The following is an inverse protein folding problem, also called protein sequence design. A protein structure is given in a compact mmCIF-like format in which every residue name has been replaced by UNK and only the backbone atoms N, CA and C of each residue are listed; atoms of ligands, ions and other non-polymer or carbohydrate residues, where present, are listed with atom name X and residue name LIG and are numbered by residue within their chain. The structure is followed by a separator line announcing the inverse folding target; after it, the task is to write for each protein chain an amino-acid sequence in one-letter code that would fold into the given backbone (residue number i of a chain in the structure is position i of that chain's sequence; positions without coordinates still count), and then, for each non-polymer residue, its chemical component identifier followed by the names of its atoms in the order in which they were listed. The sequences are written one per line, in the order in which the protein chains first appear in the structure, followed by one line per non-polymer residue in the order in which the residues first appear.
data_IF_710776108607
#
_entry.id   IF_710776108607
#
_cell.length_a   1.000
_cell.length_b   1.000
_cell.length_c   1.000
_cell.angle_alpha   90.00
_cell.angle_beta   90.00
_cell.angle_gamma   90.00
#
_symmetry.space_group_name_H-M   'P 1'
#
loop_
_entity.id
_entity.type
_entity.pdbx_description
1 polymer ?
#
# COMPACT_ATOMS: atom_id res chain seq x y z
N UNK A 1 -18.66 10.36 -5.57
CA UNK A 1 -20.22 10.92 -5.52
C UNK A 1 -20.24 12.22 -3.89
N UNK A 2 -20.39 12.63 -3.94
CA UNK A 2 -20.86 13.84 -2.92
C UNK A 2 -22.30 13.85 -2.26
N UNK A 3 -22.10 14.08 -0.73
CA UNK A 3 -21.11 14.16 -0.06
C UNK A 3 -19.99 12.64 0.14
N UNK A 4 -18.60 13.03 0.86
CA UNK A 4 -18.33 11.83 0.98
C UNK A 4 -18.14 11.70 2.54
N UNK A 5 -17.30 10.73 2.86
CA UNK A 5 -17.67 10.53 4.35
C UNK A 5 -15.96 9.97 4.75
N UNK A 6 -16.27 10.80 6.05
CA UNK A 6 -14.43 10.05 5.81
C UNK A 6 -14.26 10.00 8.09
N UNK A 7 -13.78 8.38 8.23
CA UNK A 7 -13.62 7.86 9.37
C UNK A 7 -12.49 8.57 9.98
N UNK A 8 -12.22 10.23 10.80
CA UNK A 8 -11.50 10.69 11.08
C UNK A 8 -10.16 10.42 12.14
N UNK A 9 -11.14 9.42 13.43
CA UNK A 9 -10.93 8.86 14.32
C UNK A 9 -9.30 7.76 13.63
N UNK A 10 -10.04 6.42 13.50
CA UNK A 10 -9.58 5.68 12.69
C UNK A 10 -8.12 5.98 11.72
N UNK A 11 -8.71 7.61 11.08
CA UNK A 11 -7.58 7.60 9.83
C UNK A 11 -6.50 7.72 10.58
N UNK A 12 -6.59 8.72 11.27
CA UNK A 12 -5.30 8.96 12.55
C UNK A 12 -5.10 8.60 13.40
N UNK A 13 -6.07 6.99 13.93
CA UNK A 13 -5.08 6.32 14.80
C UNK A 13 -3.73 5.50 13.36
N UNK A 14 -4.07 5.25 12.44
CA UNK A 14 -3.36 4.58 11.50
C UNK A 14 -1.95 5.58 11.04
N UNK A 15 -1.97 7.08 11.16
CA UNK A 15 -1.05 7.89 10.86
C UNK A 15 0.05 7.72 11.01
N UNK A 16 1.49 8.09 10.09
CA UNK A 16 2.80 7.79 10.78
C UNK A 16 3.97 8.74 11.23
N UNK A 17 2.61 9.64 10.76
CA UNK A 17 3.34 11.28 10.71
C UNK A 17 2.89 12.24 12.30
N UNK A 18 2.22 12.03 13.10
CA UNK A 18 1.08 12.85 13.74
C UNK A 18 1.87 13.55 14.73
N UNK A 19 2.85 13.81 15.04
CA UNK A 19 3.70 14.77 15.55
C UNK A 19 3.77 15.83 14.80
N UNK A 20 3.54 15.87 13.92
CA UNK A 20 3.52 16.65 12.39
C UNK A 20 3.09 17.56 12.10
N UNK A 21 1.11 16.75 12.00
CA UNK A 21 0.19 17.38 12.36
C UNK A 21 -0.72 16.30 12.36
N UNK A 22 -2.05 16.69 11.89
CA UNK A 22 -3.46 16.03 11.91
C UNK A 22 -3.88 15.57 10.56
N UNK A 23 -4.06 14.37 10.01
CA UNK A 23 -4.89 14.93 8.62
C UNK A 23 -6.05 14.84 8.85
N UNK A 24 -6.33 15.92 7.66
CA UNK A 24 -7.54 16.44 7.66
C UNK A 24 -8.84 16.05 6.83
N UNK A 25 -7.87 15.69 5.67
CA UNK A 25 -8.35 15.30 4.36
C UNK A 25 -7.86 14.61 3.57
N UNK A 26 -8.63 13.84 2.25
CA UNK A 26 -8.13 13.10 1.34
C UNK A 26 -8.03 13.97 0.11
N UNK A 27 -7.43 13.35 -0.67
CA UNK A 27 -7.30 13.48 -2.10
C UNK A 27 -8.53 13.21 -2.63
N UNK A 28 -9.00 13.69 -4.02
CA UNK A 28 -10.31 13.37 -4.66
C UNK A 28 -10.93 12.19 -4.34
N UNK A 29 -10.01 11.41 -4.73
CA UNK A 29 -10.34 9.43 -4.61
C UNK A 29 -10.40 9.01 -3.79
N UNK A 30 -9.81 9.65 -2.51
CA UNK A 30 -9.94 9.28 -0.99
C UNK A 30 -8.75 7.91 -0.94
N UNK A 31 -8.00 7.51 -1.84
CA UNK A 31 -6.69 7.06 -1.58
C UNK A 31 -5.91 7.09 -0.74
N UNK A 32 -5.31 8.67 -0.57
CA UNK A 32 -4.18 9.20 0.02
C UNK A 32 -4.60 9.87 1.10
N UNK A 33 -4.60 9.58 2.39
CA UNK A 33 -4.51 10.14 3.51
C UNK A 33 -3.00 10.25 4.68
N UNK A 34 -2.63 11.59 4.17
CA UNK A 34 -1.78 12.20 4.75
C UNK A 34 -1.96 13.86 5.09
N UNK A 35 -0.97 14.65 5.61
CA UNK A 35 -0.51 15.90 6.16
C UNK A 35 -1.19 16.94 4.60
N UNK A 36 -1.51 18.20 5.13
CA UNK A 36 -2.07 18.70 4.17
C UNK A 36 -0.13 19.44 3.43
N UNK A 37 -0.79 19.76 1.89
CA UNK A 37 0.26 20.47 1.46
C UNK A 37 1.35 19.36 1.43
N UNK A 38 0.97 18.02 1.24
CA UNK A 38 1.87 16.98 0.29
C UNK A 38 1.06 16.37 -0.84
N UNK A 39 2.35 15.70 -1.69
CA UNK A 39 1.65 15.15 -2.88
C UNK A 39 2.12 13.72 -2.36
N UNK A 40 1.46 13.39 -3.29
CA UNK A 40 1.34 11.40 -3.92
C UNK A 40 2.26 11.27 -4.91
N UNK A 41 3.52 10.72 -5.19
CA UNK A 41 3.89 10.37 -6.48
C UNK A 41 2.50 9.09 -6.78
N UNK A 42 2.40 8.66 -7.92
CA UNK A 42 1.46 7.67 -8.70
C UNK A 42 2.48 6.92 -9.56
N UNK A 43 2.13 5.18 -9.05
CA UNK A 43 2.23 4.25 -10.23
C UNK A 43 1.08 2.92 -9.55
N UNK A 44 1.09 2.43 -10.69
CA UNK A 44 0.66 1.27 -10.02
C UNK A 44 0.58 0.07 -10.94
N UNK A 45 0.68 -1.33 -10.62
CA UNK A 45 1.19 -2.20 -11.25
C UNK A 45 0.37 -3.33 -11.72
N UNK A 46 0.23 -3.99 -12.99
CA UNK A 46 -0.62 -4.59 -13.50
C UNK A 46 -0.79 -6.32 -12.67
N UNK A 47 -1.90 -6.72 -11.96
CA UNK A 47 -1.41 -8.07 -11.68
C UNK A 47 -1.61 -8.97 -11.89
N UNK A 48 -2.08 -8.98 -13.78
CA UNK A 48 -2.48 -10.12 -14.23
C UNK A 48 -0.96 -10.81 -15.03
N UNK A 49 -0.11 -9.79 -15.41
CA UNK A 49 1.06 -9.99 -15.43
C UNK A 49 2.11 -10.76 -14.80
N UNK A 50 1.65 -11.29 -13.49
CA UNK A 50 2.27 -11.86 -12.17
C UNK A 50 1.39 -13.18 -12.08
N UNK A 51 0.36 -13.27 -12.83
CA UNK A 51 -0.10 -14.64 -12.69
C UNK A 51 -0.26 -15.56 -13.94
N UNK A 52 0.46 -17.04 -13.71
CA UNK A 52 0.90 -17.81 -14.91
C UNK A 52 -0.66 -18.89 -14.64
N UNK A 53 -1.34 -18.81 -15.97
CA UNK A 53 -2.53 -19.43 -16.51
C UNK A 53 -2.30 -20.74 -17.10
N UNK A 54 -1.21 -20.85 -16.73
CA UNK A 54 -0.86 -22.65 -17.31
C UNK A 54 -0.84 -23.41 -15.64
N UNK A 55 0.24 -22.94 -14.76
CA UNK A 55 0.77 -23.39 -14.07
C UNK A 55 -0.83 -23.08 -12.66
N UNK A 56 -1.22 -22.18 -13.14
CA UNK A 56 -2.48 -21.71 -11.94
C UNK A 56 -1.82 -21.05 -10.68
N UNK A 57 -0.61 -20.53 -10.56
CA UNK A 57 0.38 -19.74 -9.70
C UNK A 57 0.53 -18.42 -9.82
N UNK A 58 0.35 -17.53 -8.55
CA UNK A 58 0.89 -16.27 -8.96
C UNK A 58 2.19 -16.17 -8.59
N UNK A 59 3.05 -15.42 -9.30
CA UNK A 59 4.69 -15.65 -9.67
C UNK A 59 5.12 -14.29 -8.61
N UNK A 60 5.55 -14.76 -7.12
CA UNK A 60 5.68 -13.60 -6.25
C UNK A 60 6.82 -12.91 -6.39
N UNK A 61 7.70 -13.73 -6.71
CA UNK A 61 8.99 -13.08 -6.59
C UNK A 61 9.07 -12.08 -7.46
N UNK A 62 8.90 -12.17 -9.19
CA UNK A 62 8.97 -11.25 -9.94
C UNK A 62 7.62 -10.09 -9.59
N UNK A 63 6.25 -10.23 -8.38
CA UNK A 63 6.18 -9.35 -8.03
C UNK A 63 6.73 -8.49 -6.97
N UNK A 64 7.25 -9.37 -6.21
CA UNK A 64 8.26 -8.66 -5.00
C UNK A 64 9.01 -7.55 -5.78
N UNK A 65 10.00 -8.15 -6.91
CA UNK A 65 10.81 -7.41 -7.72
C UNK A 65 10.41 -6.38 -8.09
N UNK A 66 9.52 -6.78 -8.52
CA UNK A 66 8.79 -5.21 -9.41
C UNK A 66 7.98 -4.02 -8.61
N UNK A 67 7.75 -4.59 -7.30
CA UNK A 67 7.29 -3.35 -5.94
C UNK A 67 8.73 -2.84 -5.68
N UNK A 68 9.55 -3.51 -5.75
CA UNK A 68 11.32 -2.92 -5.45
C UNK A 68 11.48 -1.57 -6.23
N UNK A 69 11.33 -2.21 -7.51
CA UNK A 69 12.10 -1.10 -8.73
C UNK A 69 10.44 0.41 -8.84
N UNK A 70 9.58 -0.06 -8.61
CA UNK A 70 8.48 0.96 -8.74
C UNK A 70 8.71 1.98 -7.33
N UNK A 71 8.76 1.58 -6.27
CA UNK A 71 9.29 2.30 -4.74
C UNK A 71 10.41 2.98 -5.01
N UNK A 72 11.57 1.72 -5.84
CA UNK A 72 13.07 2.75 -6.25
C UNK A 72 12.69 3.90 -6.57
N UNK A 73 11.94 3.91 -8.53
CA UNK A 73 11.06 4.72 -9.03
C UNK A 73 10.49 6.20 -8.78
N UNK A 74 9.65 6.01 -7.71
CA UNK A 74 9.09 6.63 -6.96
C UNK A 74 9.77 7.60 -6.31
N UNK A 75 10.83 7.17 -5.26
CA UNK A 75 11.68 7.56 -4.36
C UNK A 75 12.36 8.76 -5.16
N UNK A 76 13.21 8.52 -6.40
CA UNK A 76 13.86 8.99 -7.30
C UNK A 76 12.94 10.20 -8.04
N UNK A 77 11.83 10.07 -8.14
CA UNK A 77 10.96 10.71 -8.48
C UNK A 77 10.69 12.38 -8.15
N UNK A 78 10.50 11.86 -6.38
CA UNK A 78 10.44 12.57 -5.46
C UNK A 78 11.07 14.11 -5.60
N UNK A 79 12.93 13.28 -6.00
CA UNK A 79 13.44 14.64 -6.04
C UNK A 79 13.41 15.31 -7.32
N UNK A 80 13.68 14.89 -8.39
CA UNK A 80 13.00 15.55 -9.76
C UNK A 80 11.90 15.89 -9.87
N UNK A 81 10.83 15.68 -8.68
CA UNK A 81 9.42 16.25 -9.18
C UNK A 81 9.38 17.90 -8.69
N UNK A 82 8.69 18.87 -9.72
CA UNK A 82 8.43 20.39 -9.60
C UNK A 82 7.25 20.51 -8.69
N UNK A 83 6.75 21.39 -7.77
CA UNK A 83 5.55 20.95 -6.96
C UNK A 83 5.30 22.84 -7.05
N UNK A 84 3.79 22.74 -7.26
CA UNK A 84 2.75 24.37 -7.58
C UNK A 84 3.48 25.07 -6.50
N UNK A 85 3.48 25.07 -5.17
CA UNK A 85 4.15 26.36 -4.01
C UNK A 85 5.27 25.70 -3.59
N UNK A 86 5.07 25.94 -2.47
CA UNK A 86 6.82 25.91 -1.50
C UNK A 86 6.59 25.37 -0.66
N UNK A 87 5.43 25.50 -0.13
CA UNK A 87 4.79 24.73 1.08
C UNK A 87 4.56 23.43 0.68
N UNK A 88 4.56 22.57 -0.27
CA UNK A 88 4.13 21.16 -1.26
C UNK A 88 5.70 20.58 -1.42
N UNK A 89 6.08 21.79 -2.22
CA UNK A 89 8.16 21.10 -2.32
C UNK A 89 8.09 20.93 -1.09
N UNK A 90 8.08 21.52 -0.25
CA UNK A 90 8.76 21.45 1.31
C UNK A 90 8.55 20.35 2.34
N UNK A 91 7.21 19.77 2.19
CA UNK A 91 7.07 18.36 2.95
C UNK A 91 6.71 17.65 2.21
N UNK A 92 6.74 17.96 0.74
CA UNK A 92 7.04 15.86 -0.08
C UNK A 92 8.36 16.32 0.40
N UNK A 93 9.34 16.80 0.20
CA UNK A 93 10.90 16.71 0.37
C UNK A 93 10.41 15.95 1.74
N UNK A 94 10.67 16.60 2.66
CA UNK A 94 10.44 15.73 4.17
C UNK A 94 9.86 14.76 4.29
N UNK A 95 8.45 14.59 4.17
CA UNK A 95 7.81 13.64 4.09
C UNK A 95 8.06 12.03 3.00
N UNK A 96 8.44 12.53 2.07
CA UNK A 96 9.14 11.59 0.87
C UNK A 96 7.87 10.73 0.28
N UNK A 97 6.41 10.92 0.18
CA UNK A 97 5.54 9.90 0.33
C UNK A 97 5.28 9.19 -0.89
N UNK A 98 4.71 8.46 -0.89
CA UNK A 98 4.67 7.45 -2.50
C UNK A 98 3.23 6.59 -2.15
N UNK A 99 2.88 7.01 -3.56
CA UNK A 99 1.93 6.27 -3.89
C UNK A 99 1.40 4.85 -5.04
N UNK A 100 2.22 3.91 -4.38
CA UNK A 100 2.14 2.88 -5.31
C UNK A 100 1.01 1.85 -5.12
N UNK A 101 0.11 1.67 -6.44
CA UNK A 101 -0.71 0.87 -5.95
C UNK A 101 -0.82 -0.60 -7.21
N UNK A 102 -2.29 -0.98 -7.05
CA UNK A 102 -2.00 -1.71 -8.53
C UNK A 102 -3.65 -2.15 -9.30
N UNK A 103 -3.65 -2.50 -10.23
CA UNK A 103 -5.20 -2.77 -10.69
C UNK A 103 -5.43 -4.25 -11.42
N UNK A 104 -6.52 -4.65 -11.75
CA UNK A 104 -6.63 -6.07 -12.23
C UNK A 104 -6.43 -7.06 -11.13
N UNK A 105 -7.25 -6.65 -9.73
CA UNK A 105 -7.67 -7.81 -8.71
C UNK A 105 -8.82 -8.37 -9.28
N UNK A 106 -9.50 -7.52 -9.85
CA UNK A 106 -10.77 -8.24 -9.93
C UNK A 106 -10.43 -9.12 -10.93
N UNK A 107 -9.87 -8.70 -12.39
CA UNK A 107 -9.87 -10.11 -13.04
C UNK A 107 -9.02 -11.14 -12.57
N UNK A 108 -7.76 -10.59 -11.86
CA UNK A 108 -7.35 -11.82 -11.33
C UNK A 108 -7.98 -12.81 -10.59
N UNK A 109 -8.80 -12.34 -10.11
CA UNK A 109 -9.70 -13.61 -8.84
C UNK A 109 -10.58 -13.85 -9.95
N UNK A 110 -11.28 -13.44 -10.80
CA UNK A 110 -11.76 -14.30 -12.20
C UNK A 110 -10.90 -15.39 -12.72
N UNK A 111 -10.04 -15.09 -13.25
CA UNK A 111 -8.65 -16.15 -13.64
C UNK A 111 -8.12 -17.52 -12.06
N UNK A 112 -8.01 -17.16 -11.53
CA UNK A 112 -7.85 -17.73 -9.88
C UNK A 112 -9.50 -18.50 -9.64
N UNK A 113 -10.98 -18.51 -10.29
CA UNK A 113 -12.00 -18.79 -10.07
C UNK A 113 -12.37 -18.54 -9.04
N UNK A 114 -11.96 -17.72 -8.35
CA UNK A 114 -12.72 -17.33 -6.93
C UNK A 114 -13.74 -16.23 -7.31
N UNK A 115 -14.71 -16.15 -6.77
CA UNK A 115 -15.98 -14.73 -6.56
C UNK A 115 -15.28 -13.51 -6.03
N UNK A 116 -15.87 -12.37 -6.31
CA UNK A 116 -15.23 -11.27 -6.03
C UNK A 116 -15.80 -11.21 -4.19
N UNK A 117 -16.80 -11.40 -4.00
CA UNK A 117 -17.86 -11.39 -2.91
C UNK A 117 -17.25 -12.89 -1.64
N UNK A 118 -16.79 -13.85 -2.01
CA UNK A 118 -16.29 -14.84 -1.34
C UNK A 118 -14.81 -14.60 -0.47
N UNK A 119 -14.95 -15.32 0.89
CA UNK A 119 -13.31 -14.99 1.92
C UNK A 119 -12.20 -15.39 0.82
N UNK A 120 -11.96 -16.79 0.18
CA UNK A 120 -11.22 -16.51 -0.76
C UNK A 120 -10.46 -15.44 -1.53
N UNK A 121 -11.79 -15.00 -2.31
CA UNK A 121 -10.97 -13.71 -2.50
C UNK A 121 -10.52 -12.78 -1.63
N UNK A 122 -10.88 -12.25 -0.47
CA UNK A 122 -10.71 -11.57 0.61
C UNK A 122 -9.26 -11.88 1.07
N UNK A 123 -9.09 -13.17 1.31
CA UNK A 123 -7.89 -13.46 1.76
C UNK A 123 -6.59 -13.61 0.72
N UNK A 124 -7.06 -13.53 -0.62
CA UNK A 124 -6.07 -13.23 -1.43
C UNK A 124 -5.66 -11.95 -1.38
N UNK A 125 -6.79 -10.92 -1.79
CA UNK A 125 -6.58 -9.39 -1.83
C UNK A 125 -5.83 -8.87 -1.01
N UNK A 126 -6.06 -9.43 0.36
CA UNK A 126 -5.21 -9.15 1.69
C UNK A 126 -3.55 -9.63 1.39
N UNK A 127 -3.49 -10.59 1.14
CA UNK A 127 -2.25 -11.29 0.87
C UNK A 127 -1.74 -10.44 -0.18
N UNK A 128 -2.09 -10.43 -1.20
CA UNK A 128 -1.21 -9.90 -2.63
C UNK A 128 -1.10 -7.93 -1.69
N UNK A 129 -2.10 -7.50 -1.14
CA UNK A 129 -1.79 -5.97 -0.70
C UNK A 129 -0.88 -6.32 0.41
N UNK A 130 -0.98 -6.72 1.50
CA UNK A 130 0.06 -6.87 2.14
C UNK A 130 1.54 -7.26 1.60
N UNK A 131 1.75 -8.03 0.85
CA UNK A 131 2.89 -8.17 0.05
C UNK A 131 3.47 -7.07 -0.60
N UNK A 132 2.61 -5.96 -1.21
CA UNK A 132 3.00 -5.08 -2.27
C UNK A 132 3.63 -4.09 -1.09
N UNK A 133 2.68 -3.69 0.54
CA UNK A 133 2.68 -2.59 1.21
C UNK A 133 4.57 -2.75 2.08
N UNK A 134 3.97 -4.39 2.27
CA UNK A 134 5.71 -4.43 3.20
C UNK A 134 6.33 -4.40 2.43
N UNK A 135 6.49 -5.00 1.03
CA UNK A 135 7.90 -5.11 0.37
C UNK A 135 8.38 -3.65 0.24
N UNK A 136 7.22 -2.50 0.06
CA UNK A 136 7.50 -1.18 -0.41
C UNK A 136 8.50 -0.59 1.21
N UNK A 137 7.49 -1.00 2.29
CA UNK A 137 8.38 -0.39 3.36
C UNK A 137 9.64 -1.18 3.72
N UNK A 138 9.97 -2.55 3.60
CA UNK A 138 11.28 -2.92 3.86
C UNK A 138 12.27 -2.46 2.63
N UNK A 139 11.85 -2.13 1.38
CA UNK A 139 12.77 -1.04 0.49
C UNK A 139 13.06 0.18 0.53
N UNK A 140 11.77 0.81 1.24
CA UNK A 140 11.87 1.94 2.07
C UNK A 140 12.74 2.46 3.38
N UNK A 141 13.30 0.97 4.16
CA UNK A 141 14.27 0.84 4.85
C UNK A 141 15.48 0.43 4.85
N UNK A 142 15.14 -0.57 3.81
CA UNK A 142 16.69 -0.54 2.77
C UNK A 142 16.82 0.81 2.08
N UNK A 143 16.71 1.87 1.83
CA UNK A 143 17.05 2.99 1.16
C UNK A 143 17.38 3.92 2.50
N UNK A 144 16.75 3.70 3.61
CA UNK A 144 17.02 4.67 4.64
C UNK A 144 18.30 4.10 5.34
N UNK A 145 19.03 2.98 5.12
CA UNK A 145 20.31 2.52 5.32
C UNK A 145 21.48 2.65 4.76
N UNK A 146 21.03 2.90 3.99
CA UNK A 146 21.94 4.72 2.72
C UNK A 146 22.17 5.82 2.60
N UNK A 147 20.91 6.12 2.68
CA UNK A 147 20.57 7.28 2.07
C UNK A 147 20.12 8.75 3.26
N UNK A 148 19.62 7.53 4.63
CA UNK A 148 19.14 8.52 5.89
C UNK A 148 17.66 8.17 5.43
N UNK A 149 16.85 8.05 6.71
CA UNK A 149 15.47 8.15 7.13
C UNK A 149 14.91 9.72 6.36
N UNK A 150 13.82 9.66 6.40
CA UNK A 150 12.83 11.07 6.16
C UNK A 150 13.55 11.81 6.93
N UNK A 151 13.41 13.18 6.46
CA UNK A 151 13.80 14.35 7.45
C UNK A 151 13.13 14.42 8.92
N UNK A 152 11.80 14.11 9.16
CA UNK A 152 10.97 14.36 9.98
C UNK A 152 10.77 13.37 10.68
N UNK A 153 11.27 11.84 10.38
CA UNK A 153 11.32 10.91 10.95
C UNK A 153 11.75 10.81 12.62
N UNK A 154 12.95 10.99 12.63
CA UNK A 154 13.13 10.67 14.30
C UNK A 154 12.05 11.11 15.37
N UNK A 155 11.02 12.37 15.26
CA UNK A 155 10.13 12.67 15.79
C UNK A 155 9.10 12.06 15.40
N UNK A 156 8.65 11.23 14.46
CA UNK A 156 7.49 10.13 14.26
C UNK A 156 8.15 8.59 14.73
N UNK A 157 9.30 8.38 14.69
CA UNK A 157 9.70 7.35 14.92
C UNK A 157 8.48 5.95 15.28
N UNK A 158 8.46 6.43 16.54
CA UNK A 158 7.30 5.09 17.80
C UNK A 158 6.66 5.19 17.04
N UNK A 159 5.39 6.11 16.65
CA UNK A 159 4.44 6.42 15.89
C UNK A 159 4.07 5.09 14.60
N UNK A 160 5.05 5.92 13.63
CA UNK A 160 5.58 4.90 12.29
C UNK A 160 6.03 3.64 12.51
N UNK A 161 6.37 3.04 13.61
CA UNK A 161 6.68 1.70 13.80
C UNK A 161 5.56 0.92 14.46
N UNK A 162 4.95 2.03 15.38
CA UNK A 162 3.59 1.30 15.68
C UNK A 162 2.76 0.69 14.60
N UNK A 163 2.50 1.95 13.74
CA UNK A 163 1.89 1.68 12.32
C UNK A 163 2.51 0.35 11.55
N UNK A 164 4.15 0.05 11.30
CA UNK A 164 4.05 -0.92 10.95
C UNK A 164 3.77 -2.25 11.65
N UNK A 165 3.98 -2.09 13.08
CA UNK A 165 3.62 -3.50 13.93
C UNK A 165 2.15 -3.82 13.59
N UNK A 166 1.38 -2.90 13.60
CA UNK A 166 -0.16 -3.17 13.38
C UNK A 166 -0.57 -3.50 12.39
N UNK A 167 0.34 -3.53 10.85
CA UNK A 167 0.28 -4.06 9.85
C UNK A 167 0.54 -5.71 9.91
N UNK A 168 1.19 -5.44 10.55
CA UNK A 168 2.20 -7.27 10.57
C UNK A 168 1.14 -7.99 11.33
N UNK A 169 1.16 -7.15 12.31
CA UNK A 169 -0.19 -7.97 13.30
C UNK A 169 -1.40 -8.50 11.93
N UNK A 170 -1.83 -7.41 11.01
CA UNK A 170 -2.70 -7.60 10.56
C UNK A 170 -2.60 -8.58 9.09
N UNK A 171 -1.15 -9.08 8.89
CA UNK A 171 -0.91 -10.29 7.75
C UNK A 171 -0.87 -11.38 8.39
N UNK A 172 -0.87 -11.63 10.34
CA UNK A 172 -0.73 -12.61 11.26
C UNK A 172 -2.32 -12.43 11.72
N UNK A 173 -3.38 -12.05 11.40
CA UNK A 173 -4.55 -12.24 11.82
C UNK A 173 -4.57 -12.36 13.38
N UNK A 174 -3.70 -11.35 13.79
CA UNK A 174 -3.41 -10.93 15.48
C UNK A 174 -4.56 -11.01 16.00
N UNK A 175 -4.95 -11.20 17.05
CA UNK A 175 -6.11 -10.92 18.25
C UNK A 175 -6.13 -9.67 18.24
N UNK A 176 -7.75 -8.89 18.93
CA UNK A 176 -7.21 -7.05 18.61
C UNK A 176 -7.28 -6.99 19.41
N UNK A 177 -6.68 -7.04 20.69
CA UNK A 177 -5.59 -6.97 21.94
C UNK A 177 -4.42 -6.46 21.76
N UNK A 178 -3.86 -7.03 20.53
CA UNK A 178 -2.46 -6.73 20.24
C UNK A 178 -2.31 -5.82 19.26
N UNK A 179 -3.00 -4.96 18.91
CA UNK A 179 -3.17 -3.71 18.19
C UNK A 179 -2.88 -2.63 19.29
N UNK A 180 -2.06 -1.66 19.02
CA UNK A 180 -1.54 -0.81 19.70
C UNK A 180 -2.15 0.57 19.30
N UNK A 181 -2.89 1.12 19.91
CA UNK A 181 -3.09 2.92 19.67
C UNK A 181 -4.26 2.59 18.39
N UNK A 182 -5.48 1.68 18.79
CA UNK A 182 -6.57 1.42 17.55
C UNK A 182 -7.73 1.00 18.49
N UNK A 183 -9.24 2.02 17.90
CA UNK A 183 -9.62 1.42 18.14
C UNK A 183 -10.59 0.52 17.58
N UNK A 184 -10.74 0.98 16.66
CA UNK A 184 -11.40 -0.45 15.37
C UNK A 184 -10.56 -1.20 14.84
N UNK A 185 -9.93 -2.27 15.64
CA UNK A 185 -8.89 -3.39 15.04
C UNK A 185 -9.31 -4.24 13.28
N UNK A 186 -8.16 -3.79 12.45
CA UNK A 186 -9.04 -4.40 11.22
C UNK A 186 -9.08 -5.96 11.12
N UNK A 187 -9.03 -6.21 10.02
CA UNK A 187 -9.47 -7.44 9.82
C UNK A 187 -8.85 -8.01 9.18
N UNK A 188 -7.62 -9.08 9.79
CA UNK A 188 -6.87 -9.93 9.77
C UNK A 188 -6.98 -10.75 8.07
N UNK A 189 -5.65 -11.01 7.40
CA UNK A 189 -6.22 -12.33 6.53
C UNK A 189 -6.17 -13.68 6.95
N UNK A 190 -7.46 -14.48 6.58
CA UNK A 190 -8.22 -15.38 6.69
C UNK A 190 -7.00 -16.73 6.48
N UNK A 191 -6.15 -17.48 7.49
CA UNK A 191 -4.98 -18.18 7.00
C UNK A 191 -5.83 -19.18 6.69
N UNK A 192 -7.23 -20.02 7.04
CA UNK A 192 -7.10 -20.77 6.07
C UNK A 192 -7.84 -20.76 4.97
N UNK A 193 -8.17 -19.35 4.54
CA UNK A 193 -8.77 -19.07 3.06
C UNK A 193 -7.96 -19.02 2.14
N UNK A 194 -6.63 -18.45 2.70
CA UNK A 194 -5.69 -18.04 1.73
C UNK A 194 -4.71 -19.14 1.60
N UNK A 195 -3.94 -18.82 -0.04
CA UNK A 195 -3.30 -19.72 -0.56
C UNK A 195 -1.68 -19.48 0.59
N UNK A 196 -1.29 -20.37 0.75
CA UNK A 196 0.01 -20.74 1.77
C UNK A 196 1.29 -19.89 1.34
N UNK A 197 1.25 -19.90 0.26
CA UNK A 197 2.52 -19.18 -0.51
C UNK A 197 2.01 -17.69 -0.06
N UNK A 198 1.11 -17.23 -0.96
CA UNK A 198 0.79 -16.02 -0.78
C UNK A 198 0.77 -15.63 0.97
N UNK A 199 0.27 -16.53 1.62
CA UNK A 199 0.01 -16.09 3.08
C UNK A 199 1.67 -16.33 4.05
N UNK A 200 2.59 -16.88 3.55
CA UNK A 200 3.65 -17.24 3.89
C UNK A 200 4.42 -16.03 3.45
N UNK A 201 4.05 -15.27 1.56
CA UNK A 201 4.69 -13.84 1.28
C UNK A 201 4.42 -12.49 2.25
N UNK A 202 3.36 -12.81 2.30
CA UNK A 202 2.60 -11.61 2.99
C UNK A 202 3.69 -11.52 4.26
N UNK A 203 3.25 -12.00 5.36
CA UNK A 203 3.80 -12.80 6.15
C UNK A 203 5.52 -12.15 6.01
N UNK A 204 6.27 -12.85 5.73
CA UNK A 204 7.62 -12.19 5.13
C UNK A 204 8.02 -11.23 4.99
N UNK A 205 7.12 -10.56 4.03
CA UNK A 205 7.74 -9.16 3.64
C UNK A 205 7.23 -7.98 4.80
N UNK A 206 6.54 -8.34 5.47
CA UNK A 206 6.19 -7.37 6.70
C UNK A 206 6.86 -7.58 8.08
N UNK A 207 7.22 -9.18 8.52
CA UNK A 207 8.34 -9.29 9.27
C UNK A 207 10.12 -8.62 8.43
N UNK A 208 9.98 -8.65 7.21
CA UNK A 208 11.02 -7.59 6.67
C UNK A 208 11.03 -6.27 7.13
N UNK A 209 9.64 -5.77 6.82
CA UNK A 209 9.54 -4.23 6.78
C UNK A 209 9.73 -3.58 8.21
N UNK A 210 9.24 -4.20 9.13
CA UNK A 210 9.64 -3.96 10.47
C UNK A 210 10.94 -3.92 11.15
N UNK A 211 11.51 -5.36 11.40
CA UNK A 211 12.73 -5.59 11.34
C UNK A 211 13.84 -4.45 10.56
N UNK A 212 14.06 -4.45 9.38
CA UNK A 212 14.77 -3.46 8.62
C UNK A 212 14.37 -1.87 9.32
N UNK A 213 12.98 -1.70 9.56
CA UNK A 213 13.23 0.09 9.81
C UNK A 213 13.08 0.25 11.44
N UNK A 214 12.90 -0.82 12.56
CA UNK A 214 13.53 -1.42 13.43
C UNK A 214 15.18 -0.56 13.61
N UNK A 215 16.22 -1.42 12.70
CA UNK A 215 17.40 -1.18 12.27
C UNK A 215 17.65 0.41 12.30
N UNK A 216 17.14 1.11 10.82
CA UNK A 216 17.14 2.32 10.52
C UNK A 216 16.03 3.17 10.00
N UNK A 217 15.16 3.12 10.24
CA UNK A 217 14.10 3.77 10.21
C UNK A 217 13.61 3.25 8.49
N UNK A 218 13.04 5.17 8.04
CA UNK A 218 12.04 4.55 6.66
C UNK A 218 12.39 5.79 5.67
N UNK A 219 12.83 5.52 4.65
CA UNK A 219 12.97 6.91 3.75
C UNK A 219 11.68 7.59 3.10
N UNK A 220 10.42 7.11 3.83
CA UNK A 220 9.52 7.50 3.02
C UNK A 220 8.47 7.21 3.88
N UNK A 221 7.68 8.47 4.12
CA UNK A 221 6.57 8.50 5.78
C UNK A 221 5.11 7.32 5.34
N UNK A 222 5.01 7.55 3.64
CA UNK A 222 3.93 6.84 3.50
C UNK A 222 4.29 6.04 2.11
N UNK A 223 3.83 4.73 1.73
CA UNK A 223 4.79 4.28 0.31
C UNK A 223 3.42 3.31 -0.70
N UNK A 224 2.37 3.46 -0.21
CA UNK A 224 1.46 2.85 -0.86
C UNK A 224 0.05 3.51 -0.52
N UNK A 225 -0.83 3.50 -2.22
CA UNK A 225 -2.19 4.13 -2.32
C UNK A 225 -3.22 2.94 -3.12
N UNK A 226 -4.60 2.94 -2.85
CA UNK A 226 -5.29 2.14 -3.98
C UNK A 226 -5.89 2.95 -4.96
N UNK A 227 -4.82 3.75 -5.43
CA UNK A 227 -5.71 4.42 -6.39
C UNK A 227 -6.63 3.78 -7.37
N UNK A 228 -7.55 4.64 -8.46
CA UNK A 228 -8.19 3.97 -8.73
C UNK A 228 -7.95 3.83 -10.10
N UNK A 229 -6.77 3.88 -10.46
CA UNK A 229 -5.82 3.85 -12.17
C UNK A 229 -7.08 3.80 -13.41
N UNK A 230 -7.35 5.00 -13.60
CA UNK A 230 -8.45 5.36 -14.26
C UNK A 230 -8.19 5.39 -15.43
N UNK A 231 -7.63 6.70 -16.05
CA UNK A 231 -6.89 6.92 -17.36
C UNK A 231 -5.75 6.61 -17.65
N UNK A 232 -4.94 5.92 -16.71
CA UNK A 232 -3.96 5.22 -16.91
C UNK A 232 -3.76 3.49 -17.17
N UNK A 233 -4.84 3.00 -16.55
CA UNK A 233 -5.86 1.88 -16.74
C UNK A 233 -6.27 1.65 -18.17
N UNK A 234 -6.34 2.19 -18.93
CA UNK A 234 -6.54 2.38 -20.57
C UNK A 234 -5.47 2.22 -21.32
N UNK A 235 -4.24 2.48 -20.95
CA UNK A 235 -3.13 2.55 -21.39
C UNK A 235 -2.24 1.69 -21.00
N UNK A 236 -2.46 0.72 -20.25
CA UNK A 236 -1.96 -0.76 -19.63
C UNK A 236 -2.86 -1.38 -20.01
N UNK A 237 -4.04 -1.21 -20.96
CA UNK A 237 -5.29 -2.78 -21.09
C UNK A 237 -5.19 -3.22 -19.68
N UNK A 238 -5.58 -2.66 -18.61
CA UNK A 238 -6.27 -3.03 -17.43
C UNK A 238 -8.14 -3.17 -17.50
N UNK A 239 -8.28 -4.59 -17.62
CA UNK A 239 -10.02 -4.70 -17.65
C UNK A 239 -10.53 -4.30 -15.96
N UNK A 240 -9.84 -3.95 -15.16
CA UNK A 240 -10.62 -4.05 -13.77
C UNK A 240 -9.60 -2.72 -13.06
N UNK A 241 -10.01 -1.85 -12.24
CA UNK A 241 -9.13 -0.52 -11.94
C UNK A 241 -9.40 -1.00 -10.91
N UNK A 242 -8.43 -0.39 -10.03
CA UNK A 242 -7.48 -0.68 -8.53
C UNK A 242 -8.52 -1.64 -8.21
N UNK A 243 -9.05 -1.70 -6.78
CA UNK A 243 -9.83 -3.05 -6.32
C UNK A 243 -10.97 -3.03 -6.61
N UNK A 244 -11.91 -2.75 -8.13
CA UNK A 244 -13.08 -2.75 -8.22
C UNK A 244 -13.50 -4.14 -8.98
N UNK A 245 -14.63 -5.07 -9.28
CA UNK A 245 -15.06 -6.07 -9.58
C UNK A 245 -15.48 -5.67 -11.03
N UNK A 246 -15.02 -6.63 -11.86
CA UNK A 246 -15.59 -6.77 -13.08
C UNK A 246 -17.17 -6.64 -13.06
N UNK A 247 -17.41 -5.68 -13.41
CA UNK A 247 -19.32 -5.33 -13.64
C UNK A 247 -20.18 -5.54 -14.79
N UNK A 248 -19.04 -5.87 -15.62
CA UNK A 248 -19.64 -6.40 -17.12
C UNK A 248 -18.80 -7.02 -17.90
N UNK A 249 -19.12 -8.02 -18.99
CA UNK A 249 -18.32 -8.83 -19.53
C UNK A 249 -18.16 -8.41 -21.17
N UNK A 250 -19.19 -7.68 -21.55
CA UNK A 250 -18.28 -6.37 -22.45
C UNK A 250 -18.58 -4.91 -22.01
N UNK A 251 -17.41 -4.18 -22.00
CA UNK A 251 -17.29 -2.78 -21.93
C UNK A 251 -16.92 -1.76 -22.80
N UNK A 252 -17.26 -0.64 -23.16
CA UNK A 252 -16.95 0.02 -23.94
C UNK A 252 -16.24 1.15 -23.49
N UNK A 253 -14.69 1.15 -23.99
CA UNK A 253 -14.12 1.99 -23.55
C UNK A 253 -13.42 3.88 -24.33
#
# INVERSE_FOLDING_TARGET
ADPGVQFDTTINEWHTCPTAGRINGSNPCSEYMFLDDTACNLASINLLHYYDLDAHTFRIEDFRHSVRLWTTTLEISVLMAQFPSESITRKSYDYRTLGLGYCNIGSLLMHMGAPYDDEKAYAICGAITSIMCGETYATSAEMASILGAFPDYEKNSEDMLRVMRNHRRAAYDAPNEEYEGITVPPIGINAKKCPKDLLDAARSSWDRAVREGEEHGYRNAQTTVIAPTGTIGLVMGADTTGVEPQYSLVQFK
#
